data_IF_747144722181
#
_entry.id   IF_747144722181
#
_cell.length_a   1.000
_cell.length_b   1.000
_cell.length_c   1.000
_cell.angle_alpha   90.00
_cell.angle_beta   90.00
_cell.angle_gamma   90.00
#
_symmetry.space_group_name_H-M   'P 1'
#
loop_
_entity.id
_entity.type
_entity.pdbx_description
1 polymer ?
#
# COMPACT_ATOMS: atom_id res chain seq x y z
N UNK A 1 -1.31 -11.27 -0.93
CA UNK A 1 -2.69 -11.11 -1.31
C UNK A 1 -1.90 -10.51 -2.76
N UNK A 2 -2.95 -10.57 -3.76
CA UNK A 2 -2.80 -8.99 -4.69
C UNK A 2 -4.07 -8.47 -5.00
N UNK A 3 -3.58 -6.83 -5.46
CA UNK A 3 -4.27 -5.92 -5.95
C UNK A 3 -3.96 -5.07 -7.08
N UNK A 4 -4.60 -3.85 -7.95
CA UNK A 4 -4.48 -3.23 -8.69
C UNK A 4 -4.03 -1.94 -8.05
N UNK A 5 -2.99 -0.90 -8.97
CA UNK A 5 -3.12 0.27 -8.59
C UNK A 5 -2.26 0.82 -10.10
N UNK A 6 -3.29 2.41 -10.30
CA UNK A 6 -3.10 2.65 -11.52
C UNK A 6 -2.88 1.75 -12.95
N UNK A 7 -4.03 0.45 -12.63
CA UNK A 7 -4.07 -0.31 -13.99
C UNK A 7 -2.63 -1.51 -14.00
N UNK A 8 -2.11 -1.46 -12.52
CA UNK A 8 -0.75 -2.83 -12.59
C UNK A 8 -1.23 -3.26 -11.64
N UNK A 9 -0.69 -4.56 -11.41
CA UNK A 9 -0.73 -5.55 -10.31
C UNK A 9 -0.11 -5.22 -9.55
N UNK A 10 -0.68 -4.98 -8.30
CA UNK A 10 -0.05 -4.72 -6.77
C UNK A 10 0.30 -5.99 -6.09
N UNK A 11 1.09 -6.63 -5.75
CA UNK A 11 1.36 -7.85 -4.72
C UNK A 11 1.73 -7.45 -3.28
N UNK A 12 1.37 -7.88 -1.99
CA UNK A 12 1.55 -7.69 -1.02
C UNK A 12 2.03 -8.66 -0.39
N UNK A 13 3.13 -8.70 0.40
CA UNK A 13 3.61 -10.34 0.49
C UNK A 13 3.70 -10.04 1.91
N UNK A 14 3.68 -8.86 2.53
CA UNK A 14 4.09 -8.97 4.25
C UNK A 14 3.02 -7.64 4.95
N UNK A 15 2.70 -7.21 5.68
CA UNK A 15 1.89 -6.19 6.53
C UNK A 15 1.92 -6.27 7.89
N UNK A 16 1.92 -5.60 8.45
CA UNK A 16 1.17 -5.43 10.25
C UNK A 16 0.35 -4.45 10.16
N UNK A 17 -1.07 -4.66 11.06
CA UNK A 17 -2.17 -4.41 11.62
C UNK A 17 -2.07 -3.11 12.53
N UNK A 18 -2.31 -1.75 11.89
CA UNK A 18 -2.65 -0.69 13.26
C UNK A 18 -3.95 -0.57 13.68
N UNK A 19 -3.76 -0.51 14.56
CA UNK A 19 -5.68 -0.63 15.32
C UNK A 19 -5.47 0.84 15.48
N UNK A 20 -5.99 1.55 14.45
CA UNK A 20 -6.53 3.29 14.19
C UNK A 20 -7.91 3.19 13.31
N UNK A 21 -8.67 4.03 13.21
CA UNK A 21 -9.67 4.10 12.31
C UNK A 21 -9.18 4.41 10.97
N UNK A 22 -9.57 4.20 10.16
CA UNK A 22 -9.43 4.33 8.34
C UNK A 22 -10.46 5.07 8.08
N UNK A 23 -10.36 5.86 6.63
CA UNK A 23 -11.25 6.15 6.08
C UNK A 23 -12.07 5.13 4.50
N UNK A 24 -11.70 5.41 3.34
CA UNK A 24 -12.51 4.20 2.67
C UNK A 24 -11.83 3.12 2.21
N UNK A 25 -11.77 2.07 2.23
CA UNK A 25 -11.26 0.45 2.25
C UNK A 25 -11.00 0.90 0.79
N UNK A 26 -9.45 0.55 0.91
CA UNK A 26 -8.30 0.47 -0.49
C UNK A 26 -7.63 1.86 -0.02
N UNK A 27 -8.10 2.88 0.75
CA UNK A 27 -7.23 4.47 0.23
C UNK A 27 -5.79 3.81 1.14
N UNK A 28 -4.68 4.75 0.17
CA UNK A 28 -3.74 5.05 0.89
C UNK A 28 -3.90 6.13 2.03
N UNK A 29 -3.52 6.01 3.17
CA UNK A 29 -3.70 6.98 4.93
C UNK A 29 -1.78 7.64 4.57
N UNK A 30 -1.03 6.88 4.57
CA UNK A 30 0.20 7.53 4.77
C UNK A 30 0.99 6.78 3.16
N UNK A 31 1.94 7.74 2.56
CA UNK A 31 3.05 7.73 1.75
C UNK A 31 4.05 8.97 1.85
N UNK A 32 4.58 8.45 2.89
CA UNK A 32 5.65 9.37 3.22
C UNK A 32 7.21 8.64 4.47
N UNK A 33 8.28 9.16 4.24
CA UNK A 33 9.30 8.21 5.61
C UNK A 33 8.92 6.98 5.64
N UNK A 34 9.02 6.19 4.73
CA UNK A 34 9.14 4.64 4.38
C UNK A 34 7.96 4.24 5.12
N UNK A 35 6.64 4.67 5.20
CA UNK A 35 5.65 4.30 5.68
C UNK A 35 4.47 4.47 4.57
N UNK A 36 3.96 3.06 4.30
CA UNK A 36 3.14 2.52 3.22
C UNK A 36 1.33 2.10 3.93
N UNK A 37 0.57 2.93 4.29
CA UNK A 37 -0.53 2.14 5.36
C UNK A 37 -1.86 2.67 4.38
N UNK A 38 -2.76 1.81 4.26
CA UNK A 38 -3.70 1.23 3.63
C UNK A 38 -5.13 1.26 4.59
N UNK A 39 -6.39 2.05 4.19
CA UNK A 39 -7.33 1.68 5.16
C UNK A 39 -7.76 0.63 4.56
N UNK A 40 -8.70 -0.30 5.71
CA UNK A 40 -9.90 -1.41 5.48
C UNK A 40 -10.52 -0.96 5.95
N UNK A 41 -11.89 -2.26 5.66
CA UNK A 41 -12.92 -2.53 6.21
C UNK A 41 -12.96 -2.15 7.62
N UNK A 42 -11.85 -2.35 8.85
CA UNK A 42 -11.61 -2.28 9.69
C UNK A 42 -10.51 -1.76 10.09
N UNK A 43 -9.59 -1.43 10.88
CA UNK A 43 -8.59 -0.76 11.12
C UNK A 43 -7.40 -0.41 10.15
N UNK A 44 -6.53 -0.35 9.95
CA UNK A 44 -5.82 0.00 8.78
C UNK A 44 -4.61 -0.93 8.48
N UNK A 45 -3.95 -1.20 7.59
CA UNK A 45 -2.76 -2.38 6.91
C UNK A 45 -1.80 -1.59 6.65
N UNK A 46 -0.59 -1.34 7.41
CA UNK A 46 0.81 -1.43 7.16
C UNK A 46 1.28 -2.16 5.97
N UNK A 47 2.00 -1.84 5.22
CA UNK A 47 2.43 -2.65 3.89
C UNK A 47 3.83 -2.65 4.14
N UNK A 48 5.00 -4.05 4.08
CA UNK A 48 5.77 -3.51 4.74
C UNK A 48 6.68 -4.21 3.42
N UNK A 49 6.17 -4.95 2.65
CA UNK A 49 6.66 -5.81 1.46
C UNK A 49 5.70 -6.08 0.49
N UNK A 50 6.25 -5.58 -0.76
CA UNK A 50 5.48 -5.12 -2.07
C UNK A 50 6.20 -5.46 -3.42
N UNK A 51 5.33 -5.81 -4.08
CA UNK A 51 6.00 -5.83 -5.66
C UNK A 51 5.02 -5.42 -6.53
N UNK A 52 5.23 -4.23 -7.31
CA UNK A 52 4.34 -3.38 -8.46
C UNK A 52 5.00 -4.96 -9.56
N UNK A 53 3.98 -4.49 -10.96
CA UNK A 53 3.96 -5.35 -11.73
C UNK A 53 5.79 -4.95 -12.81
N UNK A 54 6.48 -6.10 -13.17
CA UNK A 54 7.29 -5.75 -13.85
C UNK A 54 8.54 -5.81 -13.00
N UNK A 55 8.22 -5.75 -11.85
CA UNK A 55 9.31 -5.22 -10.84
C UNK A 55 10.19 -6.21 -9.76
N UNK A 56 11.27 -6.37 -9.29
CA UNK A 56 11.31 -7.39 -8.15
C UNK A 56 10.69 -6.95 -7.20
N UNK A 57 10.51 -7.90 -5.80
CA UNK A 57 9.52 -7.78 -4.49
C UNK A 57 10.85 -6.51 -3.89
N UNK A 58 10.35 -5.52 -3.06
CA UNK A 58 11.12 -4.83 -1.75
C UNK A 58 10.57 -4.44 -0.76
N UNK A 59 11.12 -4.17 0.27
CA UNK A 59 10.22 -3.69 0.98
C UNK A 59 9.67 -2.06 0.58
N UNK A 60 8.47 -1.53 1.50
CA UNK A 60 7.61 -0.40 0.61
C UNK A 60 8.61 0.70 1.09
N UNK A 61 9.46 0.69 2.29
CA UNK A 61 10.04 1.71 1.91
C UNK A 61 11.01 2.40 0.67
N UNK A 62 11.54 1.34 0.04
CA UNK A 62 12.18 1.31 -1.25
C UNK A 62 11.17 1.70 -2.24
N UNK A 63 10.23 0.86 -2.35
CA UNK A 63 8.58 1.10 -3.07
C UNK A 63 8.44 3.03 -2.97
N UNK A 64 8.43 3.36 -1.73
CA UNK A 64 8.35 4.66 -1.73
C UNK A 64 8.82 5.78 -2.47
N UNK A 65 10.24 5.69 -2.38
CA UNK A 65 11.48 6.08 -3.13
C UNK A 65 11.29 6.49 -4.76
N UNK A 66 10.48 5.36 -5.51
CA UNK A 66 10.51 5.51 -7.08
C UNK A 66 9.01 5.36 -7.39
N UNK A 67 7.82 5.68 -6.54
CA UNK A 67 6.96 5.69 -6.43
C UNK A 67 6.02 7.18 -6.42
N UNK A 68 4.97 7.55 -7.91
CA UNK A 68 3.96 8.51 -8.02
C UNK A 68 3.26 8.25 -7.26
N UNK A 69 2.58 7.42 -6.63
CA UNK A 69 1.39 7.29 -5.85
C UNK A 69 1.33 8.06 -4.63
N UNK A 70 0.08 8.77 -4.05
CA UNK A 70 0.32 9.82 -2.59
C UNK A 70 -0.99 9.45 -2.02
N UNK A 71 -0.95 9.78 -1.09
CA UNK A 71 -2.27 9.65 0.20
C UNK A 71 -3.30 10.54 -0.33
N UNK A 72 -4.38 9.36 -0.35
CA UNK A 72 -5.45 9.23 -0.81
C UNK A 72 -6.12 8.88 -2.33
N UNK A 73 -4.58 8.04 -2.81
CA UNK A 73 -5.01 7.03 -4.20
C UNK A 73 -5.50 5.87 -3.45
N UNK A 74 -6.68 4.96 -4.51
CA UNK A 74 -7.23 3.92 -4.04
C UNK A 74 -6.65 2.58 -4.40
N UNK A 75 -5.96 1.45 -3.90
CA UNK A 75 -5.76 -0.18 -4.52
C UNK A 75 -7.36 -0.54 -4.62
N UNK A 76 -7.45 -1.73 -5.58
CA UNK A 76 -8.30 -2.51 -6.26
C UNK A 76 -9.22 -1.86 -7.00
N UNK A 77 -9.02 -0.51 -7.83
CA UNK A 77 -10.11 -0.11 -8.93
C UNK A 77 -9.56 -0.84 -10.17
#
# INVERSE_FOLDING_TARGET
MVTTVGGKQFRIFKTAVLDRQGTKPGTIVEFHNGSLVIATGDGLLSLLEVQIEGKKKMPAADFLRGATLKAGDRLGL
#
